data_IF_345682841341
#
_entry.id   IF_345682841341
#
_cell.length_a   1.000
_cell.length_b   1.000
_cell.length_c   1.000
_cell.angle_alpha   90.00
_cell.angle_beta   90.00
_cell.angle_gamma   90.00
#
_symmetry.space_group_name_H-M   'P 1'
#
loop_
_entity.id
_entity.type
_entity.pdbx_description
1 polymer ?
#
# COMPACT_ATOMS: atom_id res chain seq x y z
N UNK A 1 1.18 -23.27 -11.65
CA UNK A 1 1.29 -22.41 -10.55
C UNK A 1 1.67 -20.96 -11.37
N UNK A 2 1.52 -19.77 -11.04
CA UNK A 2 2.21 -18.55 -11.20
C UNK A 2 3.52 -18.77 -10.74
N UNK A 3 4.85 -18.50 -12.12
CA UNK A 3 5.70 -17.92 -11.63
C UNK A 3 5.77 -16.55 -10.61
N UNK A 4 6.35 -16.95 -9.46
CA UNK A 4 6.60 -15.69 -8.66
C UNK A 4 7.47 -14.54 -9.46
N UNK A 5 7.13 -13.90 -9.76
CA UNK A 5 7.85 -12.46 -10.61
C UNK A 5 8.54 -11.46 -9.64
N UNK A 6 8.86 -11.78 -8.43
CA UNK A 6 9.74 -10.80 -7.46
C UNK A 6 10.08 -11.68 -6.38
N UNK A 7 11.94 -11.62 -6.31
CA UNK A 7 12.22 -11.90 -5.10
C UNK A 7 12.15 -11.66 -3.76
N UNK A 8 12.62 -12.50 -2.85
CA UNK A 8 12.64 -12.26 -1.31
C UNK A 8 13.03 -10.71 -1.06
N UNK A 9 14.42 -10.72 -1.61
CA UNK A 9 15.00 -9.28 -1.21
C UNK A 9 14.10 -8.35 -1.55
N UNK A 10 13.36 -7.88 -2.79
CA UNK A 10 11.91 -7.27 -3.50
C UNK A 10 11.01 -7.17 -2.24
N UNK A 11 10.34 -8.24 -1.85
CA UNK A 11 9.46 -8.41 -1.20
C UNK A 11 9.80 -8.03 0.47
N UNK A 12 11.01 -8.30 1.13
CA UNK A 12 11.20 -7.42 2.16
C UNK A 12 11.46 -5.83 1.88
N UNK A 13 12.11 -5.29 1.16
CA UNK A 13 12.43 -3.90 0.30
C UNK A 13 11.06 -3.44 0.20
N UNK A 14 10.34 -3.97 -0.28
CA UNK A 14 9.09 -3.40 -0.50
C UNK A 14 7.98 -3.24 1.07
N UNK A 15 7.72 -4.14 1.75
CA UNK A 15 7.48 -4.03 2.97
C UNK A 15 7.81 -3.50 3.89
N UNK A 16 9.36 -2.79 4.01
CA UNK A 16 9.42 -2.16 4.58
C UNK A 16 9.68 -0.73 4.48
N UNK A 17 9.33 -0.51 3.18
CA UNK A 17 9.37 1.00 2.50
C UNK A 17 8.20 1.34 2.46
N UNK A 18 7.01 0.68 2.09
CA UNK A 18 5.68 0.76 2.33
C UNK A 18 5.16 0.95 3.27
N UNK A 19 5.25 -0.03 4.29
CA UNK A 19 5.29 0.33 5.81
C UNK A 19 5.59 1.71 6.42
N UNK A 20 6.71 1.78 5.95
CA UNK A 20 7.18 3.06 6.58
C UNK A 20 7.02 4.69 5.99
N UNK A 21 6.10 4.69 4.85
CA UNK A 21 5.71 5.89 4.16
C UNK A 21 4.36 5.75 4.87
N UNK A 22 3.51 4.97 4.69
CA UNK A 22 2.15 4.91 5.28
C UNK A 22 2.10 5.46 6.47
N UNK A 23 2.77 5.05 7.58
CA UNK A 23 3.69 5.31 8.67
C UNK A 23 3.61 6.72 8.98
N UNK A 24 4.74 6.74 8.11
CA UNK A 24 5.07 8.67 8.35
C UNK A 24 4.03 9.51 7.72
N UNK A 25 3.20 8.84 6.85
CA UNK A 25 1.87 9.90 6.10
C UNK A 25 0.81 10.11 7.63
N UNK A 26 0.61 8.32 8.31
CA UNK A 26 -0.04 8.71 9.05
C UNK A 26 0.27 9.26 10.54
N UNK A 27 1.32 9.29 11.11
CA UNK A 27 2.38 9.86 12.26
C UNK A 27 2.25 11.64 11.99
N UNK A 28 2.30 12.52 10.76
CA UNK A 28 3.08 13.18 10.36
C UNK A 28 2.02 14.48 10.14
N UNK A 29 0.68 13.18 9.40
CA UNK A 29 0.02 14.43 8.94
C UNK A 29 -1.71 13.76 8.87
N UNK A 30 -1.91 12.49 9.64
CA UNK A 30 -3.37 12.21 10.12
C UNK A 30 -3.45 12.40 11.61
N UNK A 31 -2.57 11.95 11.92
CA UNK A 31 -2.64 12.24 13.82
C UNK A 31 -2.45 13.96 14.06
N UNK A 32 -1.21 15.00 13.51
CA UNK A 32 -1.71 16.38 13.71
C UNK A 32 -2.53 17.09 13.38
N UNK A 33 -3.24 16.57 12.02
CA UNK A 33 -4.50 17.55 11.76
C UNK A 33 -5.80 16.70 11.94
N UNK A 34 -5.66 15.14 12.58
CA UNK A 34 -7.18 14.99 13.11
C UNK A 34 -7.85 14.60 12.19
N UNK A 35 -7.19 13.79 11.15
CA UNK A 35 -7.49 13.58 9.96
C UNK A 35 -9.03 12.33 10.12
N UNK A 36 -7.97 11.31 11.37
CA UNK A 36 -8.42 10.12 11.28
C UNK A 36 -9.09 10.00 13.19
N UNK A 37 -10.08 10.30 13.11
CA UNK A 37 -10.64 10.31 15.02
C UNK A 37 -10.51 8.97 15.16
N UNK A 38 -9.67 8.17 15.61
CA UNK A 38 -9.35 6.59 16.04
C UNK A 38 -9.57 7.02 17.74
N UNK A 39 -11.15 5.96 17.99
CA UNK A 39 -12.02 6.02 19.07
C UNK A 39 -10.70 5.99 20.19
N UNK A 40 -10.31 6.48 21.09
CA UNK A 40 -9.98 6.44 22.44
C UNK A 40 -8.43 6.39 22.30
N UNK A 41 -7.86 7.00 23.62
CA UNK A 41 -6.35 7.28 23.32
C UNK A 41 -6.03 5.89 24.19
N UNK A 42 -6.51 4.56 24.39
CA UNK A 42 -5.98 3.53 25.16
C UNK A 42 -5.54 2.13 23.86
N UNK A 43 -5.91 2.39 22.76
CA UNK A 43 -5.57 1.30 21.61
C UNK A 43 -5.01 1.94 20.40
N UNK A 44 -3.79 3.25 20.84
CA UNK A 44 -3.48 4.07 19.11
C UNK A 44 -2.63 3.52 18.77
N UNK A 45 -2.44 2.27 18.53
CA UNK A 45 -0.70 1.95 18.45
C UNK A 45 -0.71 0.55 17.44
N UNK A 46 -1.00 -0.65 18.21
CA UNK A 46 -0.94 -1.73 17.12
C UNK A 46 -1.88 -2.13 16.23
N UNK A 47 -3.31 -1.89 16.49
CA UNK A 47 -4.25 -2.19 15.52
C UNK A 47 -4.13 -0.77 14.15
N UNK A 48 -3.57 0.04 14.51
CA UNK A 48 -3.17 1.34 13.64
C UNK A 48 -2.08 0.77 12.84
N UNK A 49 -1.14 0.23 13.24
CA UNK A 49 0.41 -0.42 12.51
C UNK A 49 -0.03 -1.71 11.85
N UNK A 50 -1.33 -1.90 12.22
CA UNK A 50 -1.60 -3.57 11.40
C UNK A 50 -2.61 -3.21 10.53
N UNK A 51 -2.68 -1.95 10.64
CA UNK A 51 -4.16 -1.51 9.59
C UNK A 51 -3.35 -0.67 8.23
N UNK A 52 -2.43 0.32 8.65
CA UNK A 52 -1.90 1.45 7.97
C UNK A 52 -0.66 0.92 7.75
N UNK A 53 0.51 0.16 8.11
CA UNK A 53 1.75 -0.83 7.67
C UNK A 53 1.50 -1.71 6.95
N UNK A 54 0.83 -2.50 7.75
CA UNK A 54 1.19 -4.22 7.74
C UNK A 54 0.06 -4.17 6.27
N UNK A 55 -1.33 -4.13 6.15
CA UNK A 55 -2.06 -4.69 5.12
C UNK A 55 -1.74 -3.54 3.43
N UNK A 56 -1.56 -2.51 3.69
CA UNK A 56 -0.88 -1.51 2.45
C UNK A 56 0.19 -2.55 1.84
N UNK A 57 1.09 -2.95 2.55
CA UNK A 57 2.98 -3.92 2.36
C UNK A 57 2.20 -4.65 1.74
N UNK A 58 1.45 -5.62 2.04
CA UNK A 58 1.25 -6.86 2.12
C UNK A 58 0.48 -6.70 0.55
N UNK A 59 -0.35 -5.75 0.13
CA UNK A 59 -1.06 -5.52 -1.18
C UNK A 59 -0.27 -4.94 -2.20
N UNK A 60 0.66 -4.15 -1.54
CA UNK A 60 1.47 -3.94 -2.56
C UNK A 60 2.46 -5.18 -2.97
N UNK A 61 3.10 -5.80 -2.27
CA UNK A 61 3.49 -6.76 -2.28
C UNK A 61 2.57 -8.04 -3.74
N UNK A 62 1.43 -8.42 -3.16
CA UNK A 62 0.32 -9.03 -4.33
C UNK A 62 0.13 -8.39 -5.26
N UNK A 63 0.31 -6.91 -5.54
CA UNK A 63 0.16 -6.27 -6.14
C UNK A 63 1.11 -6.41 -7.25
N UNK A 64 2.73 -6.34 -7.00
CA UNK A 64 3.68 -6.53 -7.45
C UNK A 64 4.28 -7.57 -8.25
N UNK A 65 3.35 -8.69 -7.24
CA UNK A 65 3.84 -10.07 -7.96
C UNK A 65 2.67 -10.58 -9.16
N UNK A 66 1.96 -9.75 -8.94
CA UNK A 66 0.74 -9.88 -10.19
C UNK A 66 0.69 -8.97 -11.51
N UNK A 67 1.86 -8.05 -10.95
CA UNK A 67 1.91 -6.79 -11.57
C UNK A 67 2.60 -7.72 -13.43
N UNK A 68 1.59 -7.31 -14.36
CA UNK A 68 1.94 -7.37 -15.89
C UNK A 68 1.67 -5.96 -16.67
N UNK A 69 2.60 -5.88 -17.18
CA UNK A 69 2.91 -4.34 -18.07
C UNK A 69 1.70 -4.37 -18.88
N UNK A 70 1.11 -5.40 -19.89
CA UNK A 70 -0.03 -5.56 -20.77
C UNK A 70 -1.11 -5.20 -20.04
N UNK A 71 -1.98 -5.62 -19.32
CA UNK A 71 -2.34 -5.83 -18.31
C UNK A 71 -2.76 -4.60 -16.82
N UNK A 72 -1.95 -3.58 -17.08
CA UNK A 72 -1.08 -2.71 -16.13
C UNK A 72 -2.61 -2.13 -15.64
N UNK A 73 -3.70 -1.51 -15.99
CA UNK A 73 -4.36 -0.32 -15.95
C UNK A 73 -5.82 -1.84 -15.10
N UNK A 74 -6.00 -3.08 -15.79
CA UNK A 74 -6.91 -3.59 -15.22
C UNK A 74 -6.15 -4.03 -13.72
N UNK A 75 -5.18 -4.26 -13.35
CA UNK A 75 -4.46 -4.71 -12.12
C UNK A 75 -4.83 -3.32 -11.37
N UNK A 76 -4.31 -2.12 -11.94
CA UNK A 76 -4.62 -0.90 -10.67
C UNK A 76 -5.95 -0.85 -10.02
N UNK A 77 -6.99 -0.80 -11.17
CA UNK A 77 -8.41 -0.56 -11.29
C UNK A 77 -8.59 -1.43 -10.48
N UNK A 78 -8.50 -3.26 -10.21
CA UNK A 78 -8.74 -4.05 -9.37
C UNK A 78 -8.00 -3.78 -8.32
N UNK A 79 -6.74 -3.41 -7.43
CA UNK A 79 -6.41 -3.37 -6.47
C UNK A 79 -6.92 -1.77 -5.76
N UNK A 80 -7.43 -0.74 -6.61
CA UNK A 80 -7.75 0.40 -5.90
C UNK A 80 -9.12 0.26 -5.66
N UNK A 81 -9.94 -1.48 -5.89
CA UNK A 81 -11.43 -1.42 -5.75
C UNK A 81 -11.30 -2.21 -4.50
N UNK A 82 -10.17 -2.62 -4.27
CA UNK A 82 -9.57 -3.42 -3.09
C UNK A 82 -9.49 -2.79 -2.01
N UNK A 83 -8.73 -1.56 -2.23
CA UNK A 83 -8.01 -1.05 -0.98
C UNK A 83 -9.23 0.04 -0.75
N UNK A 84 -10.36 0.14 -1.59
CA UNK A 84 -11.28 1.08 -1.00
C UNK A 84 -12.31 0.26 -0.43
N UNK A 85 -12.45 -0.70 -0.39
CA UNK A 85 -13.32 -1.80 -0.12
C UNK A 85 -12.86 -1.58 1.69
N UNK A 86 -11.37 -1.98 1.15
CA UNK A 86 -11.03 -2.32 2.99
C UNK A 86 -10.87 -0.91 3.26
N UNK A 87 -10.82 0.32 3.08
CA UNK A 87 -11.37 1.30 3.92
C UNK A 87 -12.64 1.72 4.43
N UNK A 88 -13.32 1.44 3.18
CA UNK A 88 -14.82 1.73 3.25
C UNK A 88 -15.12 0.49 4.67
N UNK A 89 -15.05 -0.64 4.53
CA UNK A 89 -15.19 -1.73 5.86
C UNK A 89 -14.19 -1.02 7.00
N UNK A 90 -13.36 -0.92 7.03
CA UNK A 90 -12.54 0.15 8.36
C UNK A 90 -13.41 1.30 8.63
N UNK A 91 -13.75 2.38 7.98
CA UNK A 91 -15.22 3.43 8.33
C UNK A 91 -15.90 2.80 8.99
N UNK A 92 -16.63 1.49 8.46
CA UNK A 92 -17.77 1.29 8.99
C UNK A 92 -17.99 0.47 10.57
N UNK A 93 -16.35 -0.20 10.16
CA UNK A 93 -15.99 -0.97 11.97
C UNK A 93 -15.83 0.15 13.13
N UNK A 94 -16.05 1.35 12.60
CA UNK A 94 -15.43 2.71 13.51
C UNK A 94 -14.07 3.57 14.06
N UNK A 95 -13.32 2.56 13.28
CA UNK A 95 -11.56 2.34 13.22
C UNK A 95 -11.32 4.11 12.92
N UNK A 96 -12.12 4.49 11.97
CA UNK A 96 -11.85 5.95 11.49
C UNK A 96 -13.37 6.34 11.14
N UNK A 97 -13.24 7.10 12.52
CA UNK A 97 -14.37 8.46 12.41
C UNK A 97 -13.43 9.37 12.21
N UNK A 98 -13.87 10.99 11.71
CA UNK A 98 -12.66 11.87 11.01
C UNK A 98 -13.50 12.86 9.69
N UNK A 99 -12.99 14.04 9.53
CA UNK A 99 -12.98 14.42 9.00
C UNK A 99 -12.78 14.16 7.13
N UNK A 100 -11.94 13.26 6.44
CA UNK A 100 -11.79 12.76 6.14
C UNK A 100 -12.82 11.55 4.70
N UNK A 101 -13.05 12.67 3.62
CA UNK A 101 -13.13 12.03 3.11
C UNK A 101 -13.33 10.69 2.08
N UNK A 102 -13.83 9.76 1.90
CA UNK A 102 -12.93 8.29 1.48
C UNK A 102 -13.19 8.35 -0.03
N UNK A 103 -13.63 9.34 -0.21
CA UNK A 103 -13.31 9.47 -1.93
C UNK A 103 -11.81 10.63 -2.12
N UNK A 104 -11.43 10.60 -1.30
CA UNK A 104 -9.86 11.18 -1.36
C UNK A 104 -9.04 10.38 -1.53
N UNK A 105 -9.24 9.15 -0.76
CA UNK A 105 -8.26 7.85 -1.06
C UNK A 105 -8.19 7.53 -2.84
N UNK A 106 -8.93 7.41 -3.49
CA UNK A 106 -9.13 7.10 -4.54
C UNK A 106 -7.92 7.32 -5.47
N UNK A 107 -7.36 8.63 -5.44
CA UNK A 107 -6.27 9.10 -6.05
C UNK A 107 -4.89 8.60 -5.65
N UNK A 108 -5.01 8.76 -4.58
CA UNK A 108 -3.71 8.39 -3.66
C UNK A 108 -3.55 7.08 -4.00
N UNK A 109 -4.51 6.01 -4.06
CA UNK A 109 -4.02 4.94 -4.06
C UNK A 109 -4.36 4.18 -5.83
N UNK A 110 -4.87 5.37 -6.73
CA UNK A 110 -3.93 5.37 -7.69
C UNK A 110 -2.95 5.84 -8.32
N UNK A 111 -2.69 6.62 -7.65
CA UNK A 111 -1.06 6.70 -7.69
C UNK A 111 0.08 6.27 -7.23
N UNK A 112 -0.70 5.17 -6.18
CA UNK A 112 0.47 4.16 -5.31
C UNK A 112 0.38 3.15 -6.20
N UNK A 113 -0.22 2.91 -6.66
CA UNK A 113 -0.73 0.92 -7.60
C UNK A 113 -0.27 1.79 -9.24
N UNK A 114 -0.76 2.88 -9.66
CA UNK A 114 -0.23 3.27 -11.15
C UNK A 114 1.52 3.65 -11.41
N UNK A 115 1.58 4.37 -10.58
CA UNK A 115 2.88 5.06 -10.51
C UNK A 115 4.32 4.91 -9.41
N UNK A 116 4.32 4.86 -8.23
CA UNK A 116 4.81 4.45 -7.11
C UNK A 116 5.50 2.99 -7.15
N UNK A 117 4.24 1.93 -7.04
CA UNK A 117 4.62 0.86 -7.02
C UNK A 117 5.05 0.13 -8.35
N UNK A 118 4.87 0.28 -9.84
CA UNK A 118 5.76 0.20 -10.73
C UNK A 118 7.37 0.70 -10.91
N UNK A 119 7.37 2.17 -10.22
CA UNK A 119 9.00 2.85 -10.56
C UNK A 119 9.62 2.36 -9.35
N UNK A 120 8.93 1.93 -8.01
CA UNK A 120 9.81 1.51 -7.28
C UNK A 120 10.52 0.27 -7.30
N UNK A 121 9.51 -0.94 -7.93
CA UNK A 121 10.18 -2.16 -8.36
C UNK A 121 10.82 -2.02 -9.23
N UNK A 122 11.12 -1.59 -10.31
CA UNK A 122 12.16 -1.00 -11.26
C UNK A 122 13.62 -0.43 -10.56
N UNK A 123 13.03 0.27 -9.41
CA UNK A 123 14.66 0.99 -8.80
C UNK A 123 15.00 -0.18 -8.10
N UNK A 124 14.15 -0.89 -7.10
CA UNK A 124 14.90 -2.41 -6.71
C UNK A 124 15.63 -2.93 -7.96
N UNK A 125 15.10 -2.98 -9.21
CA UNK A 125 15.90 -3.99 -9.92
C UNK A 125 16.62 -3.44 -10.65
N UNK A 126 17.04 -2.11 -10.67
CA UNK A 126 17.91 -1.27 -11.13
C UNK A 126 19.27 -1.56 -10.50
N UNK A 127 19.06 -1.70 -9.16
CA UNK A 127 20.24 -1.74 -8.46
C UNK A 127 20.01 -2.98 -7.89
N UNK A 128 19.90 -3.95 -7.69
CA UNK A 128 20.07 -5.04 -7.70
C UNK A 128 20.79 -6.01 -8.74
N UNK A 129 22.08 -5.93 -8.48
CA UNK A 129 22.98 -7.40 -9.17
C UNK A 129 22.09 -8.73 -8.71
N UNK A 130 20.87 -9.02 -10.22
CA UNK A 130 20.66 -10.23 -10.61
C UNK A 130 19.79 -9.61 -11.50
N UNK A 131 19.84 -9.60 -12.70
CA UNK A 131 19.18 -9.32 -14.22
C UNK A 131 20.17 -9.98 -15.34
N UNK A 132 21.52 -11.12 -14.72
CA UNK A 132 21.60 -12.01 -16.29
C UNK A 132 20.64 -12.90 -16.67
N UNK A 133 20.17 -13.04 -17.65
CA UNK A 133 19.16 -14.48 -17.80
C UNK A 133 17.73 -13.75 -17.33
N UNK A 134 16.70 -13.00 -18.11
CA UNK A 134 16.38 -13.60 -19.17
C UNK A 134 16.37 -12.56 -20.54
N UNK A 135 16.72 -12.80 -21.43
CA UNK A 135 16.78 -12.06 -22.67
C UNK A 135 15.60 -13.27 -23.66
#
# INVERSE_FOLDING_TARGET
MPKVRINWKEIYITFGIIGYIVWMIDTTIAVPFDIFDINHPKKTGLSEIILYGVIPSCLSIIYLNLYKREKKWTLVTFFVIISFILEWLTSKVGVMKGAWQIWWSIPIFLVAYAFFLPWHLKFIQKNGIDRVIIA
#
